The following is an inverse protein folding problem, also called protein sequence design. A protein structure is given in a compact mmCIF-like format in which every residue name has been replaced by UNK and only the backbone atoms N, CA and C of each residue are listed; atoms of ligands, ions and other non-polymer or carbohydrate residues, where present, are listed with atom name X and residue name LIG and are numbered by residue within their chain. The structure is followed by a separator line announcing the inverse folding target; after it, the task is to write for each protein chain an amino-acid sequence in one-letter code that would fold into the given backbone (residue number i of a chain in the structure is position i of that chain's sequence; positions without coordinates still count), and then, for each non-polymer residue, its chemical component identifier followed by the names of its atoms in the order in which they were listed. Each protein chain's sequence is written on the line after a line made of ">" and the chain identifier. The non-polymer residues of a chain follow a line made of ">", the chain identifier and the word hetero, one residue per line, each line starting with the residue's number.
data_IF_453556172825
#
_entry.id   IF_453556172825
#
_cell.length_a   1.000
_cell.length_b   1.000
_cell.length_c   1.000
_cell.angle_alpha   90.00
_cell.angle_beta   90.00
_cell.angle_gamma   90.00
#
_symmetry.space_group_name_H-M   'P 1'
#
loop_
_entity.id
_entity.type
_entity.pdbx_description
1 polymer ?
#
# COMPACT_ATOMS: atom_id res chain seq x y z
N UNK A 1 13.35 22.00 3.72
CA UNK A 1 12.43 21.43 3.08
C UNK A 1 11.34 21.52 3.49
N UNK A 2 10.63 21.82 2.88
CA UNK A 2 9.78 22.33 2.42
C UNK A 2 8.76 21.61 1.91
N UNK A 3 8.06 21.64 2.57
CA UNK A 3 7.71 20.62 2.03
C UNK A 3 6.36 21.19 2.00
N UNK A 4 5.57 21.41 0.96
CA UNK A 4 5.00 22.23 0.56
C UNK A 4 3.54 21.36 1.06
N UNK A 5 2.98 21.42 1.57
CA UNK A 5 1.92 20.92 2.07
C UNK A 5 0.92 20.76 1.57
N UNK A 6 0.50 20.20 -0.04
CA UNK A 6 -0.37 19.92 -0.03
C UNK A 6 -1.26 18.99 0.80
N UNK A 7 -2.33 19.48 1.82
CA UNK A 7 -3.08 18.82 2.37
C UNK A 7 -3.55 17.63 1.72
N UNK A 8 -3.32 17.05 0.76
CA UNK A 8 -3.69 15.77 0.10
C UNK A 8 -2.56 15.10 -0.36
N UNK A 9 -1.83 15.08 0.46
CA UNK A 9 -0.43 14.21 -0.22
C UNK A 9 -0.67 13.23 0.37
N UNK A 10 -0.51 12.02 -0.58
CA UNK A 10 -0.85 10.72 -0.33
C UNK A 10 0.43 9.61 -0.47
N UNK A 11 0.58 8.88 0.08
CA UNK A 11 1.71 7.63 0.13
C UNK A 11 0.71 6.39 -0.72
N UNK A 12 1.25 5.61 -1.55
CA UNK A 12 0.70 4.54 -1.55
C UNK A 12 2.00 3.36 -1.57
N UNK A 13 1.35 2.44 -1.29
CA UNK A 13 2.14 1.34 -1.52
C UNK A 13 1.76 -0.15 -1.52
N UNK A 14 2.33 -1.04 -2.09
CA UNK A 14 1.83 -2.51 -2.55
C UNK A 14 2.41 -3.38 -1.86
N UNK A 15 1.27 -4.33 -0.85
CA UNK A 15 2.11 -5.49 -0.16
C UNK A 15 1.50 -6.64 -0.99
N UNK A 16 2.54 -7.76 -0.31
CA UNK A 16 1.99 -9.13 -0.28
C UNK A 16 0.96 -9.42 0.38
N UNK A 17 -0.42 -9.51 -0.48
CA UNK A 17 -1.54 -10.28 0.81
C UNK A 17 -1.03 -11.40 1.68
N UNK A 18 -0.30 -11.96 1.14
CA UNK A 18 0.09 -13.46 1.79
C UNK A 18 1.10 -12.78 2.88
N UNK A 19 1.92 -11.17 2.87
CA UNK A 19 2.71 -10.72 4.52
C UNK A 19 1.62 -10.09 5.02
N UNK A 20 0.78 -11.01 6.26
CA UNK A 20 0.59 -10.80 7.35
C UNK A 20 0.80 -9.84 8.08
N UNK A 21 1.93 -9.76 8.50
CA UNK A 21 2.58 -8.96 9.07
C UNK A 21 3.04 -7.69 8.46
N UNK A 22 3.36 -7.58 7.46
CA UNK A 22 4.00 -6.66 6.48
C UNK A 22 2.44 -5.22 6.85
N UNK A 23 1.63 -6.33 6.25
CA UNK A 23 0.01 -5.57 6.11
C UNK A 23 0.20 -4.86 7.56
N UNK A 24 0.10 -5.70 8.29
CA UNK A 24 -0.51 -4.70 10.17
C UNK A 24 0.44 -4.09 10.15
N UNK A 25 1.80 -4.28 10.07
CA UNK A 25 2.88 -3.26 10.38
C UNK A 25 2.14 -1.74 9.49
N UNK A 26 2.15 -2.00 8.41
CA UNK A 26 1.89 -0.46 7.38
C UNK A 26 0.09 0.24 8.28
N UNK A 27 -1.00 -0.69 8.51
CA UNK A 27 -2.06 -0.69 9.26
C UNK A 27 -2.08 0.16 10.45
N UNK A 28 -0.82 -0.19 11.32
CA UNK A 28 -0.38 0.24 12.50
C UNK A 28 0.33 1.94 12.43
N UNK A 29 0.74 1.79 11.09
CA UNK A 29 1.01 3.47 10.97
C UNK A 29 0.24 4.38 9.69
N UNK A 30 -1.05 3.75 10.05
CA UNK A 30 -2.17 4.71 8.88
C UNK A 30 -2.58 4.54 7.80
N UNK A 31 -1.55 3.14 7.08
CA UNK A 31 -2.02 2.91 6.00
C UNK A 31 -3.54 2.23 5.75
N UNK A 32 -4.33 2.20 4.84
CA UNK A 32 -5.44 1.42 4.48
C UNK A 32 -5.50 0.79 3.34
N UNK A 33 -6.14 -0.59 3.69
CA UNK A 33 -6.19 -1.22 2.20
C UNK A 33 -7.35 -0.84 1.34
N UNK A 34 -7.08 -0.61 0.33
CA UNK A 34 -7.99 0.44 -0.95
C UNK A 34 -8.88 -0.70 -1.91
N UNK A 35 -7.66 -1.79 -1.95
CA UNK A 35 -8.28 -2.77 -2.96
C UNK A 35 -6.97 -4.05 -2.78
N UNK A 36 -7.25 -5.00 -3.63
CA UNK A 36 -6.88 -6.34 -3.87
C UNK A 36 -6.42 -6.39 -5.28
N UNK A 37 -5.53 -7.13 -5.98
CA UNK A 37 -5.47 -7.38 -7.09
C UNK A 37 -4.68 -8.13 -7.55
N UNK A 38 -4.82 -8.86 -8.72
CA UNK A 38 -3.84 -10.48 -8.71
C UNK A 38 -3.26 -9.99 -10.39
N UNK A 39 -1.78 -9.40 -10.49
CA UNK A 39 -1.34 -9.20 -11.87
C UNK A 39 -0.30 -9.95 -11.81
N UNK A 40 -0.63 -10.47 -13.11
CA UNK A 40 0.17 -11.31 -13.87
C UNK A 40 1.82 -11.15 -13.93
N UNK A 41 2.72 -11.29 -13.46
CA UNK A 41 4.16 -10.83 -14.08
C UNK A 41 5.26 -11.81 -14.35
N UNK A 42 5.84 -11.64 -15.27
CA UNK A 42 7.02 -12.63 -15.80
C UNK A 42 6.17 -14.39 -15.79
N UNK A 43 4.71 -14.88 -16.15
CA UNK A 43 4.11 -16.36 -15.87
C UNK A 43 3.72 -16.35 -14.55
N UNK A 44 3.71 -15.44 -13.35
CA UNK A 44 3.29 -16.04 -12.11
C UNK A 44 2.11 -14.87 -11.72
N UNK A 45 1.26 -15.34 -10.98
CA UNK A 45 0.48 -14.61 -10.96
C UNK A 45 0.76 -14.17 -9.26
N UNK A 46 0.31 -12.96 -9.01
CA UNK A 46 1.09 -12.55 -7.70
C UNK A 46 -0.57 -11.53 -6.56
N UNK A 47 -0.48 -11.49 -6.04
CA UNK A 47 -1.63 -11.06 -5.27
C UNK A 47 -1.17 -10.13 -3.90
N UNK A 48 -1.65 -9.20 -4.26
CA UNK A 48 -1.03 -7.75 -3.78
C UNK A 48 -2.43 -7.19 -3.48
N UNK A 49 -1.77 -6.10 -2.26
CA UNK A 49 -2.83 -5.62 -1.14
C UNK A 49 -2.37 -3.85 -1.94
N UNK A 50 -3.13 -2.99 -2.14
CA UNK A 50 -2.82 -1.62 -2.52
C UNK A 50 -3.29 -0.76 -0.90
N UNK A 51 -2.72 -0.15 -0.58
CA UNK A 51 -2.53 0.54 0.36
C UNK A 51 -2.21 2.38 0.16
N UNK A 52 -3.12 2.73 0.93
CA UNK A 52 -2.84 4.33 1.09
C UNK A 52 -2.61 4.88 2.62
N UNK A 53 -2.01 6.24 2.51
CA UNK A 53 -2.22 7.20 3.64
C UNK A 53 -2.25 7.88 3.54
N UNK A 54 -2.60 9.29 3.87
CA UNK A 54 -2.72 10.27 3.86
C UNK A 54 -1.91 11.47 4.82
N UNK A 55 -1.38 12.43 4.02
CA UNK A 55 -0.23 13.05 5.25
C UNK A 55 -0.66 13.95 5.44
#
# INVERSE_FOLDING_TARGET
>A
LKRFKDQYETVYLEVDNNNSNGIEYYQNHGFEIIRSYQPEMYGEIMDLALMKRSI
#
